data_IF_653837273247
#
_entry.id   IF_653837273247
#
_cell.length_a   1.000
_cell.length_b   1.000
_cell.length_c   1.000
_cell.angle_alpha   90.00
_cell.angle_beta   90.00
_cell.angle_gamma   90.00
#
_symmetry.space_group_name_H-M   'P 1'
#
loop_
_entity.id
_entity.type
_entity.pdbx_description
1 polymer ?
#
# COMPACT_ATOMS: atom_id res chain seq x y z
N UNK A 1 -2.50 -0.62 19.68
CA UNK A 1 -3.48 1.16 19.70
C UNK A 1 -4.07 0.70 17.82
N UNK A 2 -5.53 0.78 17.90
CA UNK A 2 -6.01 0.40 16.88
C UNK A 2 -7.13 1.15 16.59
N UNK A 3 -6.95 2.39 17.52
CA UNK A 3 -7.96 3.83 17.11
C UNK A 3 -8.07 4.48 16.02
N UNK A 4 -7.39 4.54 14.89
CA UNK A 4 -7.48 5.31 13.94
C UNK A 4 -7.81 4.67 12.68
N UNK A 5 -7.58 3.31 12.32
CA UNK A 5 -8.81 2.44 11.30
C UNK A 5 -10.43 2.18 11.74
N UNK A 6 -10.15 1.84 12.98
CA UNK A 6 -11.64 1.60 13.15
C UNK A 6 -12.39 3.51 13.51
N UNK A 7 -11.86 4.53 13.72
CA UNK A 7 -12.18 5.62 13.68
C UNK A 7 -12.59 5.80 12.05
N UNK A 8 -11.49 5.52 11.08
CA UNK A 8 -12.24 5.17 9.60
C UNK A 8 -13.71 4.64 9.01
N UNK A 9 -14.24 3.61 9.78
CA UNK A 9 -15.36 3.10 9.23
C UNK A 9 -16.04 3.64 10.29
N UNK A 10 -16.74 3.99 11.22
CA UNK A 10 -17.39 4.86 11.67
C UNK A 10 -17.48 6.28 12.09
N UNK A 11 -16.57 7.33 11.61
CA UNK A 11 -15.89 8.16 11.26
C UNK A 11 -16.92 8.84 9.73
N UNK A 12 -17.03 7.77 9.06
CA UNK A 12 -17.83 8.69 7.52
C UNK A 12 -19.06 8.68 7.74
N UNK A 13 -19.81 7.50 8.51
CA UNK A 13 -21.24 7.98 8.92
C UNK A 13 -21.66 8.94 9.82
N UNK A 14 -20.68 9.13 11.05
CA UNK A 14 -20.88 9.73 12.22
C UNK A 14 -20.37 11.01 12.16
N UNK A 15 -19.21 11.88 11.42
CA UNK A 15 -18.55 12.85 11.55
C UNK A 15 -19.09 13.42 10.03
N UNK A 16 -20.02 12.80 9.06
CA UNK A 16 -21.05 13.29 8.04
C UNK A 16 -22.19 13.98 8.81
N UNK A 17 -23.11 13.20 9.74
CA UNK A 17 -23.83 13.97 10.21
C UNK A 17 -23.67 14.53 11.48
N UNK A 18 -22.75 14.80 12.26
CA UNK A 18 -22.17 16.05 13.32
C UNK A 18 -21.80 17.01 12.57
N UNK A 19 -21.04 16.89 11.58
CA UNK A 19 -20.47 18.18 11.04
C UNK A 19 -21.38 19.13 10.12
N UNK A 20 -22.70 18.47 9.48
CA UNK A 20 -23.53 19.34 9.12
C UNK A 20 -24.38 20.53 9.95
N UNK A 21 -23.94 20.10 11.12
CA UNK A 21 -24.62 21.10 12.11
C UNK A 21 -23.81 22.49 12.34
N UNK A 22 -22.99 22.52 11.64
CA UNK A 22 -21.45 23.82 11.69
C UNK A 22 -21.73 24.83 10.58
N UNK A 23 -22.35 25.96 10.58
CA UNK A 23 -22.57 27.04 9.45
C UNK A 23 -21.18 27.45 9.01
N UNK A 24 -19.94 26.91 8.64
CA UNK A 24 -19.09 27.06 7.53
C UNK A 24 -19.20 26.14 6.06
N UNK A 25 -19.80 26.90 5.36
CA UNK A 25 -19.89 26.13 4.24
C UNK A 25 -18.83 26.18 3.69
N UNK A 26 -17.78 24.68 4.05
CA UNK A 26 -16.61 24.37 3.63
C UNK A 26 -17.00 23.40 2.53
N UNK A 27 -16.80 24.07 0.87
CA UNK A 27 -16.65 23.88 -0.23
C UNK A 27 -16.14 22.46 0.15
N UNK A 28 -16.98 21.19 -0.61
CA UNK A 28 -16.69 19.67 -0.75
C UNK A 28 -15.57 19.68 -0.94
N UNK A 29 -15.29 19.72 -2.43
CA UNK A 29 -13.80 20.06 -3.45
C UNK A 29 -12.58 20.56 -2.47
N UNK A 30 -12.80 21.64 -1.76
CA UNK A 30 -11.73 21.74 -0.61
C UNK A 30 -11.50 20.61 0.74
N UNK A 31 -12.37 20.29 1.12
CA UNK A 31 -12.14 19.30 2.35
C UNK A 31 -11.31 17.67 1.38
N UNK A 32 -11.58 17.62 -0.29
CA UNK A 32 -11.40 16.60 -1.13
C UNK A 32 -10.05 16.24 -1.30
N UNK A 33 -9.83 17.60 -1.51
CA UNK A 33 -8.18 18.05 -2.18
C UNK A 33 -7.35 17.94 -0.73
N UNK A 34 -7.87 18.28 0.17
CA UNK A 34 -7.13 18.06 1.48
C UNK A 34 -6.87 16.38 2.28
N UNK A 35 -7.96 15.86 2.04
CA UNK A 35 -7.73 14.54 2.62
C UNK A 35 -6.91 13.80 1.34
N UNK A 36 -6.78 14.27 -0.07
CA UNK A 36 -6.68 13.14 -1.05
C UNK A 36 -4.98 13.30 -0.56
N UNK A 37 -4.46 14.77 -0.13
CA UNK A 37 -3.17 15.17 0.27
C UNK A 37 -2.10 14.20 1.05
N UNK A 38 -3.16 14.21 2.14
CA UNK A 38 -2.45 13.47 2.97
C UNK A 38 -2.95 11.76 3.16
N UNK A 39 -3.81 11.02 2.26
CA UNK A 39 -3.80 9.60 1.77
C UNK A 39 -3.12 9.71 0.97
N UNK A 40 -2.06 10.87 -0.06
CA UNK A 40 -1.05 10.12 -0.98
C UNK A 40 0.20 10.50 0.37
N UNK A 41 0.32 11.47 1.06
CA UNK A 41 1.59 11.40 1.92
C UNK A 41 1.58 10.39 3.27
N UNK A 42 0.24 9.63 3.33
CA UNK A 42 0.22 8.32 4.27
C UNK A 42 0.85 7.12 3.10
N UNK A 43 0.22 7.31 2.28
CA UNK A 43 0.45 6.12 0.75
C UNK A 43 2.31 6.38 0.73
N UNK A 44 3.15 7.53 0.60
CA UNK A 44 4.54 7.58 0.35
C UNK A 44 4.89 6.68 1.21
N UNK A 45 5.02 7.18 2.78
CA UNK A 45 4.83 6.73 3.40
C UNK A 45 5.07 5.15 4.32
N UNK A 46 3.90 4.63 3.79
CA UNK A 46 3.94 3.52 4.26
C UNK A 46 4.98 2.73 2.86
N UNK A 47 4.66 3.40 1.56
CA UNK A 47 5.90 2.64 0.59
C UNK A 47 7.08 3.11 1.23
N UNK A 48 8.09 3.86 2.30
CA UNK A 48 8.85 3.75 2.20
C UNK A 48 9.31 2.71 3.26
N UNK A 49 7.99 2.53 4.23
CA UNK A 49 8.19 1.15 5.20
C UNK A 49 8.56 -0.34 4.56
N UNK A 50 7.98 -0.41 3.66
CA UNK A 50 7.50 -1.32 2.57
C UNK A 50 8.98 -1.54 2.51
N UNK A 51 9.80 -0.78 1.42
CA UNK A 51 10.95 -0.67 0.75
C UNK A 51 11.94 -1.27 1.99
N UNK A 52 12.19 -0.35 3.41
CA UNK A 52 12.76 -1.08 4.24
C UNK A 52 12.34 -2.44 5.00
N UNK A 53 11.52 -3.09 4.57
CA UNK A 53 11.08 -4.18 4.98
C UNK A 53 11.83 -5.16 4.41
N UNK A 54 11.72 -4.68 2.93
CA UNK A 54 12.60 -5.49 1.86
C UNK A 54 13.86 -5.19 2.28
N UNK A 55 14.42 -4.38 2.17
CA UNK A 55 16.15 -4.36 2.28
C UNK A 55 16.58 -5.36 3.66
N UNK A 56 15.67 -5.60 4.46
CA UNK A 56 15.76 -6.14 5.69
C UNK A 56 15.72 -7.84 5.73
N UNK A 57 14.84 -8.25 4.87
CA UNK A 57 15.02 -9.44 4.22
C UNK A 57 16.14 -9.80 3.01
N UNK A 58 16.40 -8.88 2.27
CA UNK A 58 17.33 -8.88 1.69
C UNK A 58 18.87 -9.36 2.65
N UNK A 59 19.13 -8.58 3.72
CA UNK A 59 20.21 -8.76 4.64
C UNK A 59 20.15 -9.91 5.74
N UNK A 60 19.04 -10.56 5.79
CA UNK A 60 18.59 -11.70 6.79
C UNK A 60 18.95 -12.72 5.44
N UNK A 61 18.58 -13.07 4.12
CA UNK A 61 18.62 -13.79 3.21
C UNK A 61 20.80 -13.79 2.92
N UNK A 62 21.57 -12.77 2.67
CA UNK A 62 22.87 -12.16 3.08
C UNK A 62 23.67 -12.94 4.08
N UNK A 63 23.24 -12.82 4.85
CA UNK A 63 23.57 -13.45 6.73
C UNK A 63 23.22 -14.99 6.34
N UNK A 64 22.09 -15.40 6.18
CA UNK A 64 21.75 -16.94 5.67
C UNK A 64 22.85 -17.56 5.01
N UNK A 65 23.53 -17.03 3.72
CA UNK A 65 24.03 -17.45 2.85
C UNK A 65 26.02 -17.32 3.49
N UNK A 66 25.88 -16.41 4.29
CA UNK A 66 27.23 -16.24 5.26
C UNK A 66 27.47 -17.07 6.12
N UNK A 67 26.22 -17.96 6.38
CA UNK A 67 26.12 -18.42 7.86
C UNK A 67 26.57 -20.20 7.22
N UNK A 68 25.71 -20.15 5.46
CA UNK A 68 25.96 -21.72 5.14
C UNK A 68 27.38 -22.16 4.80
N UNK A 69 27.97 -21.17 4.35
CA UNK A 69 29.45 -20.97 3.85
C UNK A 69 30.59 -20.81 5.16
N UNK A 70 30.11 -20.91 6.32
CA UNK A 70 30.65 -20.42 7.15
C UNK A 70 30.42 -21.99 7.72
N UNK A 71 29.48 -22.82 8.07
CA UNK A 71 29.05 -24.30 8.20
C UNK A 71 29.40 -25.30 7.19
N UNK A 72 29.64 -24.92 6.10
CA UNK A 72 30.36 -25.63 5.14
C UNK A 72 31.93 -25.92 5.59
N UNK A 73 32.88 -24.69 5.75
CA UNK A 73 34.06 -24.28 5.84
C UNK A 73 34.49 -24.98 7.27
N UNK A 74 33.52 -25.14 8.65
CA UNK A 74 33.74 -25.81 9.47
C UNK A 74 33.45 -27.31 9.40
N UNK A 75 32.84 -27.98 8.85
CA UNK A 75 32.40 -29.51 8.38
C UNK A 75 33.87 -29.84 7.80
N UNK A 76 34.10 -28.85 6.53
CA UNK A 76 35.57 -29.62 6.34
C UNK A 76 36.74 -29.59 7.06
N UNK A 77 37.09 -28.25 8.25
CA UNK A 77 37.71 -28.94 9.28
C UNK A 77 37.34 -29.71 10.30
N UNK A 78 36.28 -30.23 10.81
CA UNK A 78 35.57 -31.02 11.32
C UNK A 78 36.03 -32.67 10.91
N UNK A 79 36.06 -33.02 9.29
CA UNK A 79 36.53 -33.99 8.38
C UNK A 79 37.56 -34.24 8.66
N UNK A 80 38.87 -33.22 8.43
CA UNK A 80 40.61 -33.07 8.77
C UNK A 80 40.50 -33.21 10.35
N UNK A 81 39.79 -32.98 11.07
CA UNK A 81 40.17 -33.19 12.62
C UNK A 81 40.38 -34.51 12.96
N UNK A 82 39.01 -35.08 12.46
CA UNK A 82 38.33 -36.66 12.58
C UNK A 82 39.38 -37.62 12.21
N UNK A 83 40.34 -37.11 10.63
CA UNK A 83 40.99 -37.65 10.08
C UNK A 83 42.75 -38.04 11.09
N UNK A 84 42.44 -36.35 11.56
CA UNK A 84 43.38 -36.51 12.36
C UNK A 84 43.90 -37.13 14.17
N UNK A 85 42.64 -37.25 14.33
CA UNK A 85 42.06 -38.00 15.62
C UNK A 85 42.62 -36.78 17.13
N UNK A 86 42.55 -35.49 16.44
CA UNK A 86 42.82 -34.45 17.62
C UNK A 86 41.30 -34.28 18.29
N UNK A 87 40.70 -34.95 19.08
CA UNK A 87 39.69 -34.60 20.08
C UNK A 87 39.01 -33.49 19.99
N UNK A 88 40.06 -32.53 20.79
CA UNK A 88 39.88 -31.59 21.02
C UNK A 88 39.49 -30.01 20.25
N UNK A 89 39.96 -30.69 18.91
CA UNK A 89 39.49 -29.82 17.38
C UNK A 89 38.25 -30.51 16.80
N UNK A 90 38.14 -32.02 16.91
CA UNK A 90 36.90 -32.41 16.70
C UNK A 90 35.62 -32.02 17.61
N UNK A 91 36.08 -32.02 19.17
CA UNK A 91 34.90 -31.17 19.51
C UNK A 91 34.34 -29.91 18.99
N UNK A 92 35.74 -28.73 19.37
CA UNK A 92 35.16 -27.45 18.85
C UNK A 92 34.38 -27.06 17.79
N UNK A 93 35.25 -27.76 16.06
CA UNK A 93 34.56 -28.11 15.00
C UNK A 93 32.77 -28.47 15.02
N UNK A 94 33.09 -29.30 15.72
CA UNK A 94 31.65 -30.14 16.15
C UNK A 94 30.54 -29.30 16.39
N UNK A 95 30.93 -28.18 17.97
CA UNK A 95 30.19 -27.34 18.52
C UNK A 95 29.81 -25.99 17.56
N UNK A 96 30.81 -25.73 16.58
CA UNK A 96 30.99 -24.85 15.96
C UNK A 96 29.54 -25.05 14.24
N UNK A 97 29.94 -26.29 14.03
CA UNK A 97 28.84 -26.65 12.67
C UNK A 97 27.43 -26.74 13.52
N UNK A 98 27.00 -27.14 14.52
CA UNK A 98 26.20 -27.42 15.98
C UNK A 98 25.27 -25.73 15.88
N UNK A 99 26.63 -24.36 16.09
CA UNK A 99 25.66 -23.31 16.38
C UNK A 99 25.45 -22.63 14.60
N UNK A 100 26.10 -22.95 13.88
CA UNK A 100 25.68 -22.32 12.24
C UNK A 100 24.41 -23.30 11.87
N UNK A 101 24.53 -24.60 12.15
CA UNK A 101 23.27 -24.82 11.94
C UNK A 101 21.83 -24.42 12.53
N UNK A 102 21.96 -24.34 13.92
CA UNK A 102 21.08 -24.18 14.62
C UNK A 102 20.68 -22.34 14.02
N UNK A 103 21.84 -21.33 13.45
CA UNK A 103 21.28 -20.01 13.19
C UNK A 103 20.52 -20.21 11.90
N UNK A 104 21.12 -21.05 10.95
CA UNK A 104 20.90 -20.70 9.78
C UNK A 104 19.00 -21.44 9.69
N UNK A 105 18.61 -22.16 10.43
CA UNK A 105 17.12 -22.53 10.90
C UNK A 105 16.40 -21.61 11.26
N UNK A 106 17.25 -20.59 12.34
CA UNK A 106 15.96 -19.00 12.59
C UNK A 106 16.25 -18.52 11.38
N UNK A 107 17.33 -18.06 10.77
CA UNK A 107 17.55 -17.07 9.84
C UNK A 107 16.49 -17.56 8.52
N UNK A 108 16.16 -18.55 8.45
CA UNK A 108 15.19 -19.44 7.38
C UNK A 108 13.91 -19.03 7.87
N UNK A 109 13.97 -19.47 8.75
CA UNK A 109 12.27 -19.23 9.37
C UNK A 109 11.84 -17.79 9.69
N UNK A 110 12.82 -16.57 9.68
CA UNK A 110 12.73 -15.60 10.47
C UNK A 110 12.46 -15.07 8.31
N UNK A 111 13.01 -15.60 7.31
CA UNK A 111 13.01 -15.11 6.04
C UNK A 111 11.38 -15.29 5.36
N UNK A 112 10.95 -16.58 5.98
CA UNK A 112 9.90 -17.27 5.36
C UNK A 112 8.54 -16.21 5.65
N UNK A 113 8.80 -16.08 7.35
CA UNK A 113 7.55 -14.95 7.87
C UNK A 113 7.59 -13.69 7.50
N UNK A 114 8.93 -13.48 7.27
CA UNK A 114 9.36 -12.17 6.71
C UNK A 114 8.65 -11.81 5.47
N UNK A 115 8.68 -12.50 4.21
CA UNK A 115 8.43 -13.09 3.00
C UNK A 115 6.40 -12.92 3.09
N UNK A 116 5.77 -13.89 3.93
CA UNK A 116 4.65 -13.71 3.98
C UNK A 116 4.05 -12.25 4.34
N UNK A 117 4.71 -11.59 5.02
CA UNK A 117 4.51 -10.93 5.88
C UNK A 117 3.94 -9.33 4.58
N UNK A 118 5.58 -9.73 4.13
CA UNK A 118 5.67 -8.12 2.90
C UNK A 118 4.83 -8.57 1.71
N UNK A 119 4.28 -9.69 1.84
CA UNK A 119 3.46 -10.02 0.21
C UNK A 119 2.12 -9.22 1.03
N UNK A 120 2.03 -9.52 2.27
CA UNK A 120 0.22 -8.78 2.89
C UNK A 120 0.34 -7.52 3.09
N UNK A 121 1.53 -7.02 3.34
CA UNK A 121 1.87 -5.44 3.08
C UNK A 121 1.54 -4.59 1.76
N UNK A 122 2.26 -5.56 0.85
CA UNK A 122 2.43 -4.87 -0.31
C UNK A 122 1.04 -5.05 -1.27
N UNK A 123 0.44 -5.81 -0.95
CA UNK A 123 -1.20 -5.69 -1.03
C UNK A 123 -1.99 -4.61 -0.65
N UNK A 124 -2.06 -4.68 0.67
CA UNK A 124 -2.69 -4.00 0.96
C UNK A 124 -2.10 -1.97 0.85
N UNK A 125 -0.78 -1.95 0.59
CA UNK A 125 -0.22 -0.58 -0.50
C UNK A 125 -0.72 -0.19 -1.71
N UNK A 126 -1.04 -1.56 -2.42
CA UNK A 126 -1.56 -1.11 -3.52
C UNK A 126 -2.60 -0.79 -3.38
N UNK A 127 -3.72 -1.28 -2.50
CA UNK A 127 -5.19 -1.04 -2.30
C UNK A 127 -5.12 0.76 -1.74
N UNK A 128 -4.37 0.95 -1.22
CA UNK A 128 -4.28 2.45 -0.73
C UNK A 128 -3.75 3.45 -2.30
N UNK A 129 -2.62 2.92 -3.34
CA UNK A 129 -3.20 3.57 -4.36
C UNK A 129 -4.40 3.73 -4.87
N UNK A 130 -4.89 2.36 -5.31
CA UNK A 130 -6.12 2.77 -5.77
C UNK A 130 -6.85 3.33 -5.35
N UNK A 131 -7.26 3.52 -3.72
CA UNK A 131 -8.13 4.92 -3.30
C UNK A 131 -7.69 6.00 -3.53
N UNK A 132 -6.56 6.28 -3.42
CA UNK A 132 -6.20 7.28 -3.39
C UNK A 132 -6.40 8.24 -5.04
N UNK A 133 -6.36 6.90 -6.85
CA UNK A 133 -6.49 7.17 -7.66
C UNK A 133 -7.72 7.62 -7.88
N UNK A 134 -8.92 7.16 -6.98
CA UNK A 134 -10.24 6.91 -7.12
C UNK A 134 -10.97 8.14 -6.75
N UNK A 135 -9.86 8.67 -5.20
CA UNK A 135 -10.18 9.94 -4.71
C UNK A 135 -9.80 11.17 -5.94
N UNK A 136 -8.85 10.88 -6.34
CA UNK A 136 -8.83 11.82 -7.67
C UNK A 136 -9.81 11.90 -8.86
N UNK A 137 -9.93 10.69 -9.17
CA UNK A 137 -11.60 10.76 -9.93
C UNK A 137 -12.79 11.49 -9.44
N UNK A 138 -12.45 11.34 -8.13
CA UNK A 138 -14.06 11.97 -7.50
C UNK A 138 -14.40 12.80 -7.86
N UNK A 139 -12.70 13.84 -7.06
CA UNK A 139 -12.53 14.82 -7.30
C UNK A 139 -12.56 15.66 -8.57
N UNK A 140 -12.30 15.19 -9.44
CA UNK A 140 -12.60 15.84 -10.85
C UNK A 140 -14.38 15.81 -11.44
N UNK A 141 -14.82 14.47 -10.78
CA UNK A 141 -16.50 14.13 -11.55
C UNK A 141 -17.00 15.69 -10.33
N UNK A 142 -16.54 16.09 -9.21
CA UNK A 142 -17.18 17.25 -8.28
C UNK A 142 -16.33 18.51 -8.91
N UNK A 143 -15.49 19.26 -9.35
CA UNK A 143 -14.99 20.02 -10.13
C UNK A 143 -16.13 20.46 -11.49
N UNK A 144 -16.23 19.07 -12.38
CA UNK A 144 -17.47 19.45 -13.03
C UNK A 144 -18.74 19.49 -12.82
N UNK A 145 -19.13 19.18 -11.89
CA UNK A 145 -20.78 19.52 -11.88
C UNK A 145 -20.59 20.60 -10.73
N UNK A 146 -20.04 20.86 -10.06
CA UNK A 146 -20.03 22.68 -9.24
C UNK A 146 -19.87 23.24 -11.30
N UNK A 147 -19.06 23.13 -11.81
CA UNK A 147 -19.09 24.33 -13.24
C UNK A 147 -20.27 24.00 -13.74
N UNK A 148 -21.02 22.93 -14.07
CA UNK A 148 -22.31 22.59 -14.68
C UNK A 148 -23.19 23.44 -13.91
N UNK A 149 -23.16 23.28 -12.59
CA UNK A 149 -24.11 24.00 -11.42
C UNK A 149 -23.73 25.78 -11.29
N UNK A 150 -22.59 25.96 -11.50
CA UNK A 150 -22.61 27.30 -11.85
C UNK A 150 -22.99 28.08 -12.96
N UNK A 151 -23.04 27.41 -14.01
CA UNK A 151 -23.26 27.99 -15.60
C UNK A 151 -24.85 27.71 -15.53
N UNK A 152 -25.31 26.68 -14.81
CA UNK A 152 -26.59 26.60 -15.00
C UNK A 152 -27.28 28.34 -14.21
N UNK A 153 -26.82 28.41 -12.95
CA UNK A 153 -26.88 29.05 -12.38
C UNK A 153 -26.92 30.52 -12.74
N UNK A 154 -25.84 30.87 -13.56
CA UNK A 154 -25.55 31.77 -14.31
C UNK A 154 -26.39 32.26 -15.48
N UNK A 155 -26.85 31.04 -15.74
CA UNK A 155 -27.41 31.57 -17.36
C UNK A 155 -28.89 31.68 -16.77
N UNK A 156 -29.39 31.19 -15.96
CA UNK A 156 -31.28 31.35 -15.04
C UNK A 156 -31.04 32.84 -14.89
N UNK A 157 -29.87 33.36 -13.97
CA UNK A 157 -30.34 34.71 -13.83
C UNK A 157 -30.69 35.62 -14.55
N UNK A 158 -29.64 35.34 -16.08
CA UNK A 158 -29.39 36.12 -17.13
C UNK A 158 -30.69 35.60 -17.89
N UNK A 159 -31.88 34.71 -17.67
CA UNK A 159 -32.57 34.40 -18.63
C UNK A 159 -34.01 34.67 -18.05
N UNK A 160 -33.88 34.82 -16.66
CA UNK A 160 -35.16 35.08 -15.88
C UNK A 160 -34.90 35.92 -14.65
N UNK A 161 -34.51 37.67 -14.98
CA UNK A 161 -34.13 38.64 -13.87
C UNK A 161 -35.64 38.66 -12.85
N UNK A 162 -36.68 38.59 -13.41
CA UNK A 162 -37.75 38.95 -12.65
C UNK A 162 -37.92 37.80 -11.57
N UNK A 163 -37.11 36.30 -11.64
CA UNK A 163 -37.50 35.74 -10.53
C UNK A 163 -36.36 35.22 -9.71
N UNK A 164 -36.13 36.38 -8.48
CA UNK A 164 -35.04 36.73 -7.87
C UNK A 164 -34.56 35.76 -6.98
N UNK A 165 -35.88 34.86 -6.24
CA UNK A 165 -35.67 34.45 -4.86
C UNK A 165 -36.29 32.77 -4.97
N UNK A 166 -35.55 32.01 -6.15
CA UNK A 166 -35.56 30.89 -5.92
C UNK A 166 -34.34 30.25 -5.58
N UNK A 167 -34.01 29.77 -4.38
CA UNK A 167 -32.96 29.09 -4.55
C UNK A 167 -32.92 27.62 -4.85
N UNK A 168 -32.78 27.51 -5.95
CA UNK A 168 -33.11 25.78 -6.49
C UNK A 168 -31.78 24.92 -6.16
N UNK A 169 -31.82 24.55 -5.47
CA UNK A 169 -31.56 22.71 -5.24
C UNK A 169 -29.75 22.89 -5.40
N UNK A 170 -28.69 23.74 -5.35
CA UNK A 170 -27.53 23.44 -5.97
C UNK A 170 -26.91 22.71 -4.74
N UNK A 171 -27.18 23.33 -3.36
CA UNK A 171 -26.06 22.45 -2.50
C UNK A 171 -26.57 20.98 -2.64
N UNK A 172 -27.98 20.75 -2.31
CA UNK A 172 -28.37 19.45 -1.78
C UNK A 172 -28.24 18.02 -3.40
N UNK A 173 -28.03 19.08 -4.20
CA UNK A 173 -27.85 18.05 -5.55
C UNK A 173 -26.60 17.60 -5.47
N UNK A 174 -25.63 18.50 -4.89
CA UNK A 174 -24.69 18.16 -5.17
C UNK A 174 -23.96 17.23 -4.16
N UNK A 175 -24.51 17.41 -3.09
CA UNK A 175 -24.27 16.03 -1.69
C UNK A 175 -25.37 15.02 -2.53
N UNK A 176 -26.01 15.24 -2.77
CA UNK A 176 -26.90 14.01 -3.24
C UNK A 176 -26.03 12.80 -4.58
N UNK A 177 -25.46 13.95 -5.43
CA UNK A 177 -24.52 13.65 -6.36
C UNK A 177 -23.11 13.00 -5.50
N UNK A 178 -22.39 12.98 -4.60
CA UNK A 178 -21.40 12.86 -3.60
C UNK A 178 -22.07 11.28 -3.21
N UNK A 179 -22.87 11.05 -2.71
CA UNK A 179 -23.96 9.97 -2.44
C UNK A 179 -23.91 8.56 -3.01
N UNK A 180 -24.38 9.15 -4.48
CA UNK A 180 -23.93 8.12 -5.32
C UNK A 180 -22.95 7.69 -6.01
N UNK A 181 -21.76 8.83 -6.48
CA UNK A 181 -20.70 7.92 -6.51
C UNK A 181 -19.92 7.27 -5.37
N UNK A 182 -20.16 7.05 -3.86
CA UNK A 182 -19.79 6.33 -3.27
C UNK A 182 -19.78 5.05 -3.62
N UNK A 183 -21.04 4.35 -3.81
CA UNK A 183 -21.62 3.27 -3.95
C UNK A 183 -21.29 2.76 -5.01
N UNK A 184 -20.58 2.85 -5.98
CA UNK A 184 -20.40 2.23 -7.26
C UNK A 184 -19.06 1.75 -7.27
N UNK A 185 -18.05 2.31 -5.98
CA UNK A 185 -16.38 1.66 -6.59
C UNK A 185 -16.17 0.71 -5.10
N UNK A 186 -17.10 0.63 -4.23
CA UNK A 186 -16.74 -0.71 -3.57
C UNK A 186 -16.79 -2.13 -4.26
N UNK A 187 -17.16 -2.32 -5.26
CA UNK A 187 -17.31 -3.29 -6.05
C UNK A 187 -16.19 -3.91 -6.44
N UNK A 188 -14.91 -3.54 -6.78
CA UNK A 188 -13.93 -3.31 -7.93
C UNK A 188 -12.21 -3.07 -7.38
N UNK A 189 -12.00 -3.47 -6.34
CA UNK A 189 -10.54 -3.27 -6.28
C UNK A 189 -9.65 -4.70 -5.61
N UNK A 190 -9.42 -5.30 -7.09
CA UNK A 190 -8.03 -6.73 -6.47
C UNK A 190 -6.93 -5.92 -7.28
N UNK A 191 -5.46 -5.98 -6.32
CA UNK A 191 -4.18 -6.54 -7.27
C UNK A 191 -3.25 -6.01 -6.75
N UNK A 192 -2.04 -5.89 -6.12
CA UNK A 192 -1.35 -6.30 -5.72
C UNK A 192 -0.07 -6.28 -6.37
N UNK A 193 1.20 -6.84 -5.55
CA UNK A 193 2.63 -7.01 -5.66
C UNK A 193 2.72 -8.20 -7.30
N UNK A 194 1.66 -8.33 -7.67
CA UNK A 194 1.61 -9.12 -8.93
C UNK A 194 2.26 -7.81 -9.61
N UNK A 195 2.29 -7.02 -9.84
CA UNK A 195 3.13 -5.70 -10.64
C UNK A 195 4.14 -6.30 -11.19
N UNK A 196 5.28 -6.39 -10.64
CA UNK A 196 6.67 -6.27 -10.37
C UNK A 196 6.73 -8.13 -11.00
N UNK A 197 5.60 -9.12 -10.40
CA UNK A 197 5.83 -10.59 -11.32
C UNK A 197 5.49 -10.42 -12.56
N UNK A 198 4.38 -9.98 -12.74
CA UNK A 198 3.85 -9.49 -13.77
C UNK A 198 4.50 -8.91 -14.91
N UNK A 199 5.31 -8.06 -14.97
CA UNK A 199 6.34 -7.27 -15.68
C UNK A 199 7.47 -8.09 -15.63
N UNK A 200 7.73 -9.04 -14.94
CA UNK A 200 9.03 -10.10 -15.36
C UNK A 200 7.87 -11.52 -16.02
N UNK A 201 7.06 -11.52 -15.94
CA UNK A 201 5.89 -12.56 -17.13
C UNK A 201 6.40 -11.91 -18.34
N UNK A 202 5.81 -10.93 -18.71
CA UNK A 202 5.76 -9.88 -19.68
C UNK A 202 7.77 -10.32 -20.36
N UNK A 203 8.33 -9.47 -19.39
CA UNK A 203 8.93 -9.35 -19.83
C UNK A 203 9.81 -11.01 -20.68
N UNK A 204 9.73 -12.43 -19.72
CA UNK A 204 9.97 -13.56 -20.06
C UNK A 204 9.07 -14.29 -21.26
N UNK A 205 8.13 -13.36 -21.84
CA UNK A 205 7.12 -13.63 -22.79
C UNK A 205 7.85 -13.21 -24.06
N UNK A 206 8.79 -12.39 -24.32
CA UNK A 206 9.00 -11.71 -25.57
C UNK A 206 9.76 -12.22 -26.38
N UNK A 207 9.69 -13.25 -27.63
CA UNK A 207 10.65 -13.84 -27.93
C UNK A 207 11.71 -13.02 -29.00
N UNK A 208 12.81 -14.01 -28.04
CA UNK A 208 14.34 -13.46 -28.79
C UNK A 208 13.76 -13.03 -30.37
N UNK A 209 13.70 -11.68 -30.75
CA UNK A 209 14.02 -11.43 -32.22
C UNK A 209 14.62 -12.07 -32.89
N UNK A 210 14.26 -13.12 -33.59
CA UNK A 210 15.33 -13.55 -34.88
C UNK A 210 15.91 -12.28 -35.23
N UNK A 211 17.36 -12.30 -35.23
CA UNK A 211 18.24 -11.43 -36.09
C UNK A 211 18.10 -11.98 -37.49
N UNK A 212 17.76 -11.31 -38.43
CA UNK A 212 17.58 -11.61 -39.80
C UNK A 212 18.42 -10.75 -40.69
#
# INVERSE_FOLDING_TARGET
>A
MTSLLRRLKYSIEADLNKLFDKKEEKNPITMLNQYIREAEKQTEQTGKWLERQGKLKQELEKELETTHQMMEKRNNQLELANASGEQDLIAYAQAEVNAYSERANVLTASIIQTTEELVGLERKFEEMKHKVKDMKVRQLQLMGKENVTRAHHQMDRMLQPEQKDKNFGTFQEMENYIDRLGQKIEKEHEVTSMEQRLAMLEKNEQPKAEIV
#
